data_IF_293201054788
#
_entry.id   IF_293201054788
#
_cell.length_a   1.000
_cell.length_b   1.000
_cell.length_c   1.000
_cell.angle_alpha   90.00
_cell.angle_beta   90.00
_cell.angle_gamma   90.00
#
_symmetry.space_group_name_H-M   'P 1'
#
loop_
_entity.id
_entity.type
_entity.pdbx_description
1 polymer ?
#
# COMPACT_ATOMS: atom_id res chain seq x y z
N UNK A 1 -29.74 -1.68 -41.32
CA UNK A 1 -29.77 -1.61 -40.17
C UNK A 1 -29.24 -1.09 -38.94
N UNK A 2 -30.36 -0.43 -38.47
CA UNK A 2 -29.82 0.55 -37.48
C UNK A 2 -29.69 0.23 -36.00
N UNK A 3 -28.17 -0.15 -35.53
CA UNK A 3 -28.42 -0.19 -34.33
C UNK A 3 -28.60 0.71 -33.24
N UNK A 4 -29.87 1.06 -33.01
CA UNK A 4 -29.67 1.71 -31.52
C UNK A 4 -29.19 1.41 -30.33
N UNK A 5 -28.56 2.10 -29.89
CA UNK A 5 -27.59 1.82 -28.75
C UNK A 5 -28.58 2.95 -27.79
N UNK A 6 -29.53 2.36 -27.29
CA UNK A 6 -30.50 3.60 -26.00
C UNK A 6 -30.02 2.84 -24.97
N UNK A 7 -29.04 3.26 -24.45
CA UNK A 7 -28.49 2.60 -22.98
C UNK A 7 -27.89 4.34 -22.35
N UNK A 8 -28.33 5.30 -21.89
CA UNK A 8 -27.44 6.46 -21.21
C UNK A 8 -26.56 5.49 -20.33
N UNK A 9 -25.06 6.35 -20.64
CA UNK A 9 -24.49 5.70 -19.79
C UNK A 9 -24.30 5.54 -18.25
N UNK A 10 -24.57 4.54 -17.50
CA UNK A 10 -24.69 4.56 -16.23
C UNK A 10 -23.53 5.17 -15.22
N UNK A 11 -23.73 6.26 -15.08
CA UNK A 11 -23.12 7.14 -14.17
C UNK A 11 -22.91 6.81 -13.04
N UNK A 12 -21.77 5.74 -13.02
CA UNK A 12 -21.21 5.45 -11.59
C UNK A 12 -20.15 6.44 -10.66
N UNK A 13 -20.92 7.03 -9.86
CA UNK A 13 -20.39 8.00 -9.05
C UNK A 13 -19.62 7.01 -7.88
N UNK A 14 -18.26 7.06 -8.10
CA UNK A 14 -17.24 6.67 -6.95
C UNK A 14 -16.71 7.64 -5.91
N UNK A 15 -16.58 7.45 -5.00
CA UNK A 15 -16.11 8.55 -3.77
C UNK A 15 -14.42 8.26 -4.25
N UNK A 16 -13.83 9.30 -4.26
CA UNK A 16 -12.46 9.27 -4.74
C UNK A 16 -11.76 10.02 -3.80
N UNK A 17 -10.04 9.84 -3.67
CA UNK A 17 -9.20 10.44 -2.87
C UNK A 17 -8.06 11.15 -3.81
N UNK A 18 -8.33 12.78 -3.78
CA UNK A 18 -7.11 13.04 -4.59
C UNK A 18 -6.00 13.43 -3.76
N UNK A 19 -4.61 13.15 -4.18
CA UNK A 19 -3.53 13.44 -3.41
C UNK A 19 -2.47 14.00 -4.63
N UNK A 20 -1.99 15.36 -3.97
CA UNK A 20 -0.53 15.27 -5.02
C UNK A 20 0.39 15.10 -4.60
N UNK A 21 1.27 14.32 -5.11
CA UNK A 21 2.70 13.73 -4.81
C UNK A 21 3.54 14.87 -4.69
N UNK A 22 4.77 14.74 -3.56
CA UNK A 22 5.88 15.80 -3.33
C UNK A 22 7.07 15.41 -4.52
N UNK A 23 7.72 16.44 -4.19
CA UNK A 23 9.17 16.15 -5.30
C UNK A 23 9.96 14.78 -5.08
N UNK A 24 9.10 14.53 -3.69
CA UNK A 24 10.12 13.19 -3.30
C UNK A 24 9.62 11.92 -3.81
N UNK A 25 8.25 11.82 -3.42
CA UNK A 25 7.25 11.21 -3.89
C UNK A 25 7.30 10.97 -5.40
N UNK A 26 7.47 11.82 -6.11
CA UNK A 26 6.93 11.96 -8.00
C UNK A 26 8.94 11.79 -8.60
N UNK A 27 9.49 11.21 -7.48
CA UNK A 27 11.39 11.09 -8.43
C UNK A 27 11.41 11.35 -9.70
N UNK A 28 11.53 12.43 -10.00
CA UNK A 28 11.68 13.80 -11.14
C UNK A 28 10.56 13.19 -12.27
N UNK A 29 9.05 13.58 -11.42
CA UNK A 29 7.90 13.74 -12.56
C UNK A 29 7.75 11.92 -13.63
N UNK A 30 8.82 10.96 -13.21
CA UNK A 30 8.21 9.77 -14.44
C UNK A 30 7.21 8.62 -13.03
N UNK A 31 6.99 9.08 -11.85
CA UNK A 31 6.47 8.05 -10.56
C UNK A 31 4.75 7.97 -11.12
N UNK A 32 3.92 8.71 -11.60
CA UNK A 32 2.39 9.07 -11.78
C UNK A 32 1.88 7.83 -12.25
N UNK A 33 1.91 7.87 -13.79
CA UNK A 33 1.64 6.67 -14.68
C UNK A 33 1.87 5.63 -14.07
N UNK A 34 3.21 5.18 -13.60
CA UNK A 34 4.03 3.98 -13.59
C UNK A 34 2.96 3.33 -12.35
N UNK A 35 2.88 4.41 -10.94
CA UNK A 35 2.22 4.20 -9.95
C UNK A 35 0.85 3.39 -9.97
N UNK A 36 0.22 4.18 -10.71
CA UNK A 36 -1.39 3.74 -11.67
C UNK A 36 -1.15 2.46 -12.28
N UNK A 37 -0.39 1.77 -13.21
CA UNK A 37 0.26 0.48 -13.87
C UNK A 37 0.48 -0.29 -12.82
N UNK A 38 0.96 -0.17 -11.83
CA UNK A 38 1.76 -1.20 -11.02
C UNK A 38 0.48 -1.33 -10.18
N UNK A 39 -0.16 -0.66 -9.51
CA UNK A 39 -1.49 -0.50 -8.91
C UNK A 39 -2.27 -1.89 -8.95
N UNK A 40 -2.68 -1.65 -10.18
CA UNK A 40 -4.12 -1.99 -11.68
C UNK A 40 -3.30 -3.54 -11.21
N UNK A 41 -1.72 -3.70 -11.47
CA UNK A 41 -1.59 -5.17 -11.44
C UNK A 41 -1.50 -5.96 -10.60
N UNK A 42 -2.16 -5.26 -9.42
CA UNK A 42 -2.32 -5.78 -8.37
C UNK A 42 -3.77 -5.96 -7.77
N UNK A 43 -4.48 -5.41 -8.49
CA UNK A 43 -5.91 -5.84 -8.79
C UNK A 43 -6.80 -6.69 -7.56
N UNK A 44 -6.45 -8.04 -7.50
CA UNK A 44 -6.21 -8.71 -6.94
C UNK A 44 -6.41 -9.25 -5.55
N UNK A 45 -5.77 -7.92 -4.96
CA UNK A 45 -5.29 -7.84 -3.51
C UNK A 45 -5.94 -6.35 -3.10
N UNK A 46 -7.58 -6.29 -2.81
CA UNK A 46 -7.97 -5.10 -3.27
C UNK A 46 -8.36 -4.73 -1.40
N UNK A 47 -8.01 -5.85 -0.79
CA UNK A 47 -8.09 -5.42 1.11
C UNK A 47 -6.60 -5.19 1.09
N UNK A 48 -5.76 -5.47 0.46
CA UNK A 48 -4.20 -4.78 1.07
C UNK A 48 -3.51 -3.82 -0.16
N UNK A 49 -3.75 -3.78 -0.98
CA UNK A 49 -3.59 -2.62 -1.85
C UNK A 49 -4.40 -1.19 -2.34
N UNK A 50 -4.03 -0.04 -2.20
CA UNK A 50 -5.12 0.59 -2.10
C UNK A 50 -5.42 0.89 -3.92
N UNK A 51 -6.49 1.06 -4.60
CA UNK A 51 -6.56 1.51 -5.58
C UNK A 51 -6.72 2.54 -6.24
N UNK A 52 -5.54 2.51 -7.42
CA UNK A 52 -5.25 3.86 -7.97
C UNK A 52 -5.82 3.73 -9.64
N UNK A 53 -6.41 5.12 -9.36
CA UNK A 53 -7.67 5.10 -10.93
C UNK A 53 -7.15 5.68 -11.96
N UNK A 54 -6.38 6.68 -11.53
CA UNK A 54 -5.48 7.55 -12.34
C UNK A 54 -4.55 8.18 -12.18
N UNK A 55 -3.59 9.10 -12.49
CA UNK A 55 -2.99 10.25 -12.74
C UNK A 55 -2.51 11.04 -13.50
N UNK A 56 -2.16 12.50 -13.53
CA UNK A 56 -2.19 13.40 -14.79
C UNK A 56 -1.01 14.10 -13.94
N UNK A 57 0.21 14.51 -14.55
CA UNK A 57 0.65 16.13 -14.52
C UNK A 57 0.29 17.22 -14.41
N UNK A 58 0.07 17.89 -13.63
CA UNK A 58 -0.13 19.22 -13.47
C UNK A 58 1.02 20.09 -13.31
N UNK A 59 1.33 21.06 -15.10
CA UNK A 59 2.40 21.78 -14.85
C UNK A 59 2.38 23.50 -14.24
N UNK A 60 0.99 23.83 -13.85
CA UNK A 60 0.48 24.98 -13.32
C UNK A 60 1.05 25.12 -11.63
N UNK A 61 1.09 23.51 -10.80
CA UNK A 61 1.80 23.42 -9.74
C UNK A 61 2.38 22.47 -9.95
N UNK A 62 3.52 22.29 -10.92
CA UNK A 62 4.61 21.62 -11.36
C UNK A 62 4.59 19.94 -10.05
N UNK A 63 3.30 19.50 -9.97
CA UNK A 63 2.99 18.08 -9.55
C UNK A 63 2.22 17.03 -10.18
N UNK A 64 2.75 16.21 -9.69
CA UNK A 64 1.40 14.13 -9.84
C UNK A 64 0.27 14.79 -9.03
N UNK A 65 -0.94 14.62 -9.72
CA UNK A 65 -2.20 14.32 -9.22
C UNK A 65 -2.26 13.09 -9.28
N UNK A 66 -2.47 12.49 -7.80
CA UNK A 66 -3.12 10.94 -7.75
C UNK A 66 -4.76 11.13 -7.90
N UNK A 67 -5.41 9.77 -8.78
CA UNK A 67 -6.63 9.73 -7.96
C UNK A 67 -6.71 8.25 -7.43
N UNK A 68 -7.11 7.90 -6.07
CA UNK A 68 -7.26 6.85 -5.39
C UNK A 68 -8.74 6.44 -5.18
N UNK A 69 -8.96 5.22 -4.95
CA UNK A 69 -10.30 4.92 -3.87
C UNK A 69 -10.62 5.85 -2.57
N UNK A 70 -11.87 5.99 -2.45
CA UNK A 70 -12.05 7.21 -1.29
C UNK A 70 -10.91 6.27 0.25
N UNK A 71 -10.31 7.19 0.60
CA UNK A 71 -9.61 7.07 1.95
C UNK A 71 -10.08 7.60 3.02
N UNK A 72 -10.04 6.64 4.32
CA UNK A 72 -10.87 7.20 4.98
C UNK A 72 -9.46 8.12 6.31
N UNK A 73 -8.45 7.59 6.63
CA UNK A 73 -7.81 8.36 7.56
C UNK A 73 -6.31 7.78 6.81
N UNK A 74 -5.36 8.88 6.88
CA UNK A 74 -3.84 8.62 6.36
C UNK A 74 -2.73 8.23 7.78
N UNK A 75 -1.85 7.31 7.87
CA UNK A 75 -0.75 7.67 9.07
C UNK A 75 0.29 8.24 8.75
N UNK A 76 -0.32 9.77 9.34
CA UNK A 76 0.86 11.11 9.62
C UNK A 76 1.21 10.80 10.98
N UNK A 77 2.54 11.52 10.88
CA UNK A 77 2.90 11.61 12.15
C UNK A 77 4.41 10.96 12.39
N UNK A 78 5.31 11.97 13.11
CA UNK A 78 6.93 11.26 13.16
C UNK A 78 6.50 10.43 15.20
N UNK A 79 5.44 10.69 15.51
CA UNK A 79 5.49 10.00 16.87
C UNK A 79 5.09 8.84 16.86
N UNK A 80 5.98 7.79 16.13
CA UNK A 80 6.06 6.59 16.16
C UNK A 80 4.50 5.85 16.49
N UNK A 81 3.30 6.58 17.12
CA UNK A 81 2.33 6.12 17.52
C UNK A 81 1.36 5.81 16.38
N UNK A 82 0.51 4.57 16.30
CA UNK A 82 -0.37 4.56 15.38
C UNK A 82 -1.66 5.30 15.98
N UNK A 83 -2.38 5.64 14.87
CA UNK A 83 -3.76 6.41 15.44
C UNK A 83 -4.52 6.18 16.71
N UNK A 84 -4.99 6.44 17.58
CA UNK A 84 -5.51 6.53 18.91
C UNK A 84 -6.80 5.02 19.05
N UNK A 85 -6.94 4.85 17.95
CA UNK A 85 -8.75 4.33 17.08
C UNK A 85 -7.59 2.62 17.45
N UNK A 86 -6.14 2.55 17.45
CA UNK A 86 -5.62 1.35 17.54
C UNK A 86 -5.29 0.85 19.30
N UNK A 87 -5.56 2.42 19.97
CA UNK A 87 -5.38 2.05 21.44
C UNK A 87 -6.05 1.62 22.20
N UNK A 88 -7.48 1.44 22.10
CA UNK A 88 -8.95 1.80 22.52
C UNK A 88 -9.33 0.11 22.46
N UNK A 89 -9.02 -0.74 21.72
CA UNK A 89 -9.42 -2.47 21.16
C UNK A 89 -8.47 -2.84 22.58
N UNK A 90 -9.94 -3.87 23.15
CA UNK A 90 -8.86 -5.37 23.93
C UNK A 90 -7.73 -5.51 23.32
N UNK A 91 -6.50 -5.87 23.96
CA UNK A 91 -5.05 -5.63 23.23
C UNK A 91 -5.20 -7.29 23.03
N UNK A 92 -5.97 -8.06 22.91
CA UNK A 92 -5.93 -9.37 22.29
C UNK A 92 -6.89 -9.27 20.65
N UNK A 93 -7.88 -8.50 20.55
CA UNK A 93 -8.06 -8.04 19.22
C UNK A 93 -7.61 -7.32 17.98
N UNK A 94 -7.12 -6.60 19.11
CA UNK A 94 -5.56 -5.95 18.27
C UNK A 94 -4.66 -6.44 17.67
N UNK A 95 -4.39 -7.25 18.49
CA UNK A 95 -3.08 -8.51 18.21
C UNK A 95 -4.05 -9.50 16.62
N UNK A 96 -4.97 -9.60 16.80
CA UNK A 96 -5.62 -10.60 15.70
C UNK A 96 -5.83 -9.52 14.70
N UNK A 97 -6.52 -8.43 14.85
CA UNK A 97 -6.47 -7.94 13.64
C UNK A 97 -5.34 -7.77 12.93
N UNK A 98 -3.85 -7.08 13.62
CA UNK A 98 -2.76 -6.81 13.00
C UNK A 98 -1.85 -7.75 12.80
N UNK A 99 -2.05 -8.99 13.11
CA UNK A 99 -1.79 -10.62 12.25
C UNK A 99 -2.29 -10.56 11.31
N UNK A 100 -3.53 -10.70 10.97
CA UNK A 100 -4.65 -10.54 9.45
C UNK A 100 -4.29 -9.55 8.67
N UNK A 101 -3.70 -8.20 8.86
CA UNK A 101 -3.20 -7.01 8.06
C UNK A 101 -2.00 -7.59 7.75
N UNK A 102 -1.57 -7.87 8.22
CA UNK A 102 0.09 -8.41 8.25
C UNK A 102 0.29 -9.27 7.42
N UNK A 103 0.03 -10.55 7.90
CA UNK A 103 -0.51 -11.63 6.72
C UNK A 103 -1.13 -11.18 5.21
N UNK A 104 -2.03 -10.37 5.41
CA UNK A 104 -2.65 -9.44 4.09
C UNK A 104 -1.38 -9.06 3.36
N UNK A 105 -0.50 -8.77 4.14
CA UNK A 105 0.63 -7.26 3.14
C UNK A 105 1.56 -8.24 2.18
N UNK A 106 2.21 -9.13 3.00
CA UNK A 106 3.06 -9.82 3.53
C UNK A 106 2.64 -10.99 2.06
N UNK A 107 1.13 -11.46 1.67
CA UNK A 107 0.97 -11.93 0.08
C UNK A 107 0.45 -11.04 -0.40
N UNK A 108 0.06 -9.79 -0.52
CA UNK A 108 0.18 -8.98 -1.85
C UNK A 108 1.62 -8.75 -2.20
N UNK A 109 2.64 -8.08 -1.15
CA UNK A 109 3.85 -8.39 -1.72
C UNK A 109 4.64 -9.60 -2.12
N UNK A 110 4.05 -10.55 -1.74
CA UNK A 110 4.56 -12.01 -2.51
C UNK A 110 4.25 -11.92 -3.72
N UNK A 111 2.68 -11.82 -3.91
CA UNK A 111 1.94 -11.56 -5.43
C UNK A 111 3.08 -10.73 -6.37
N UNK A 112 3.14 -9.63 -5.94
CA UNK A 112 4.00 -8.34 -6.93
C UNK A 112 5.12 -9.36 -7.80
N UNK A 113 6.14 -10.34 -7.03
CA UNK A 113 6.86 -10.77 -7.57
C UNK A 113 6.02 -11.60 -8.67
N UNK A 114 5.82 -12.12 -8.33
CA UNK A 114 5.15 -12.58 -10.14
C UNK A 114 4.42 -12.21 -11.21
N UNK A 115 4.06 -10.57 -10.46
CA UNK A 115 3.23 -9.21 -11.58
C UNK A 115 4.47 -8.85 -12.40
N UNK A 116 5.43 -9.04 -11.70
CA UNK A 116 6.80 -8.37 -12.01
C UNK A 116 6.58 -6.72 -11.40
N UNK A 117 5.98 -6.70 -10.08
CA UNK A 117 5.51 -5.22 -9.60
C UNK A 117 6.39 -5.38 -8.29
N UNK A 118 7.34 -3.97 -7.96
CA UNK A 118 8.14 -3.89 -7.33
C UNK A 118 7.42 -2.42 -6.14
N UNK A 119 7.05 -2.66 -4.80
CA UNK A 119 6.53 -1.06 -4.29
C UNK A 119 7.40 -0.39 -4.32
N UNK A 120 8.60 -0.55 -4.16
CA UNK A 120 9.74 0.46 -4.18
C UNK A 120 9.53 1.54 -2.24
N UNK A 121 9.44 0.63 -1.30
CA UNK A 121 9.86 0.88 -0.35
C UNK A 121 8.62 0.99 0.88
N UNK A 122 7.76 -0.04 1.18
CA UNK A 122 7.28 -0.08 1.78
C UNK A 122 7.52 0.26 3.45
N UNK A 123 8.10 1.59 3.59
CA UNK A 123 8.98 1.66 5.02
C UNK A 123 8.45 2.37 6.08
N UNK A 124 8.15 3.41 5.47
CA UNK A 124 7.08 4.79 5.98
C UNK A 124 5.85 4.72 5.85
N UNK A 125 5.36 5.26 7.00
CA UNK A 125 4.23 5.51 7.53
C UNK A 125 3.05 6.04 6.17
N UNK A 126 3.78 7.06 5.49
CA UNK A 126 2.76 7.31 4.13
C UNK A 126 2.67 6.42 3.49
N UNK A 127 2.88 4.97 3.24
CA UNK A 127 2.59 4.17 2.28
C UNK A 127 1.40 3.51 2.95
N UNK A 128 0.77 3.71 4.01
CA UNK A 128 -0.32 3.04 4.27
C UNK A 128 -1.18 3.98 5.34
N UNK A 129 -2.78 3.06 4.60
CA UNK A 129 -4.07 4.34 4.62
C UNK A 129 -4.95 3.48 5.13
N UNK A 130 -5.89 3.72 5.74
CA UNK A 130 -7.47 3.33 6.21
C UNK A 130 -8.17 3.62 4.66
N UNK A 131 -8.93 2.27 4.32
CA UNK A 131 -9.83 2.96 3.29
C UNK A 131 -10.95 1.81 3.79
N UNK A 132 -12.12 1.83 4.07
CA UNK A 132 -13.00 1.03 4.05
C UNK A 132 -12.92 -0.01 5.44
N UNK A 133 -12.64 0.98 6.11
CA UNK A 133 -12.10 0.48 7.30
C UNK A 133 -11.34 -0.72 7.36
N UNK A 134 -10.41 -0.59 6.55
CA UNK A 134 -9.13 -1.75 6.13
C UNK A 134 -8.07 -1.11 5.97
N UNK A 135 -7.15 -1.63 6.87
CA UNK A 135 -5.36 -0.92 6.33
C UNK A 135 -4.76 -1.23 4.68
N UNK A 136 -4.39 -0.18 4.00
CA UNK A 136 -4.05 -0.79 2.59
C UNK A 136 -2.41 -0.20 2.41
N UNK A 137 -1.88 -0.94 1.87
CA UNK A 137 -0.58 -0.07 1.50
C UNK A 137 -1.33 0.32 -0.16
N UNK A 138 -0.43 1.52 0.31
CA UNK A 138 -0.48 3.07 -0.81
C UNK A 138 0.61 3.00 -1.91
N UNK A 139 0.57 3.95 -2.61
CA UNK A 139 2.13 4.15 -2.92
C UNK A 139 3.08 3.20 -4.35
N UNK A 140 2.45 1.50 -4.56
CA UNK A 140 2.95 0.96 -5.48
C UNK A 140 3.67 1.64 -6.71
N UNK A 141 4.88 1.13 -6.99
CA UNK A 141 5.55 1.23 -8.13
C UNK A 141 6.32 2.96 -8.03
N UNK A 142 6.72 3.34 -6.80
CA UNK A 142 8.22 3.62 -6.58
C UNK A 142 9.48 3.60 -7.05
N UNK A 143 9.88 4.56 -7.71
CA UNK A 143 10.88 4.59 -7.93
C UNK A 143 12.46 4.62 -7.05
N UNK A 144 11.79 4.99 -6.41
CA UNK A 144 13.85 5.54 -5.44
C UNK A 144 14.18 4.30 -3.96
N UNK A 145 13.16 3.47 -3.65
CA UNK A 145 13.72 3.11 -2.35
C UNK A 145 13.93 0.97 -2.42
N UNK A 146 13.18 0.57 -3.04
CA UNK A 146 13.79 -1.09 -3.32
C UNK A 146 13.99 -1.22 -5.08
N UNK A 147 14.62 -2.06 -4.74
CA UNK A 147 15.32 -2.80 -6.62
C UNK A 147 14.74 -3.97 -6.52
N UNK A 148 13.56 -4.32 -6.29
CA UNK A 148 13.06 -6.19 -6.11
C UNK A 148 11.85 -5.85 -4.91
N UNK A 149 11.43 -6.75 -4.98
CA UNK A 149 10.42 -7.40 -4.01
C UNK A 149 10.92 -7.98 -2.42
N UNK A 150 12.45 -8.51 -2.51
CA UNK A 150 12.56 -9.11 -1.34
C UNK A 150 13.00 -7.72 -0.12
N UNK A 151 13.52 -6.38 -1.24
CA UNK A 151 13.85 -5.61 -0.19
C UNK A 151 12.49 -4.88 0.18
N UNK A 152 11.14 -4.81 -0.67
CA UNK A 152 9.77 -4.35 -0.40
C UNK A 152 9.76 -5.26 1.30
N UNK A 153 9.72 -6.19 0.85
CA UNK A 153 9.79 -7.04 2.66
C UNK A 153 10.58 -6.85 3.92
N UNK A 154 11.61 -6.17 3.20
CA UNK A 154 12.41 -5.90 4.43
C UNK A 154 12.29 -4.74 4.78
N UNK A 155 11.69 -4.00 4.24
CA UNK A 155 11.07 -2.48 4.50
C UNK A 155 9.68 -2.26 5.01
N UNK A 156 8.82 -3.25 4.60
CA UNK A 156 7.66 -3.79 5.53
C UNK A 156 8.11 -4.48 6.88
N UNK A 157 9.05 -5.04 6.51
CA UNK A 157 9.46 -5.93 8.11
C UNK A 157 10.16 -4.49 8.83
N UNK A 158 10.74 -3.61 8.16
CA UNK A 158 10.90 -2.36 9.10
C UNK A 158 9.93 -1.41 9.85
N UNK A 159 8.75 -1.43 9.29
CA UNK A 159 8.22 -0.53 9.50
C UNK A 159 7.52 -1.65 10.74
N UNK A 160 6.84 -2.82 10.68
CA UNK A 160 6.52 -3.63 11.89
C UNK A 160 6.74 -3.11 13.03
N UNK A 161 8.84 -3.69 12.72
CA UNK A 161 9.16 -3.70 13.78
C UNK A 161 9.67 -2.56 14.85
N UNK A 162 9.70 -1.30 13.95
CA UNK A 162 9.44 0.19 14.48
C UNK A 162 8.25 0.27 15.44
N UNK A 163 7.01 -0.44 15.35
CA UNK A 163 6.08 0.28 15.58
C UNK A 163 5.66 -1.02 17.05
N UNK A 164 5.37 -0.51 17.87
CA UNK A 164 5.48 -1.20 19.66
C UNK A 164 4.50 -1.77 19.55
N UNK A 165 3.27 -1.57 18.78
CA UNK A 165 1.78 -1.82 19.09
C UNK A 165 2.08 -3.55 18.74
N UNK A 166 2.46 -3.94 17.68
CA UNK A 166 2.78 -5.12 17.15
C UNK A 166 3.48 -6.22 17.84
N UNK A 167 4.11 -5.70 18.91
CA UNK A 167 4.69 -6.61 20.41
C UNK A 167 5.96 -7.73 19.75
N UNK A 168 6.82 -7.02 18.49
CA UNK A 168 7.46 -7.94 17.79
C UNK A 168 8.42 -8.76 18.96
N UNK A 169 9.16 -7.84 19.52
CA UNK A 169 10.58 -8.83 20.82
C UNK A 169 9.96 -9.45 21.40
N UNK A 170 8.77 -9.64 21.51
CA UNK A 170 7.71 -10.98 22.45
C UNK A 170 7.08 -12.15 21.99
N UNK A 171 7.16 -11.88 20.88
CA UNK A 171 6.23 -12.90 19.92
C UNK A 171 6.57 -13.57 18.81
N UNK A 172 6.62 -14.78 19.18
CA UNK A 172 6.97 -16.18 18.51
C UNK A 172 6.33 -16.10 16.60
N UNK A 173 5.60 -15.67 16.43
CA UNK A 173 4.99 -15.14 15.40
C UNK A 173 5.75 -14.66 14.64
N UNK A 174 6.93 -13.63 14.71
CA UNK A 174 7.28 -12.14 14.02
C UNK A 174 8.64 -12.87 13.82
N UNK A 175 8.93 -14.11 14.62
CA UNK A 175 10.28 -15.31 14.33
C UNK A 175 9.85 -15.91 13.08
N UNK A 176 8.66 -16.41 12.84
CA UNK A 176 8.62 -17.09 11.59
C UNK A 176 8.27 -16.18 10.31
N UNK A 177 8.31 -14.63 10.73
CA UNK A 177 8.59 -13.98 9.44
C UNK A 177 9.97 -13.31 8.93
N UNK A 178 10.75 -13.48 10.02
CA UNK A 178 12.43 -13.27 9.86
C UNK A 178 12.52 -14.63 9.25
N UNK A 179 12.24 -16.29 9.60
CA UNK A 179 12.60 -17.13 8.92
C UNK A 179 12.29 -17.20 8.05
N UNK A 180 11.05 -16.82 7.23
CA UNK A 180 10.37 -16.56 6.10
C UNK A 180 11.44 -16.00 4.94
N UNK A 181 12.14 -14.55 5.70
CA UNK A 181 12.67 -13.42 4.59
C UNK A 181 13.85 -13.85 4.58
N UNK A 182 14.41 -14.61 5.33
CA UNK A 182 15.63 -15.91 5.44
C UNK A 182 16.06 -16.85 4.68
N UNK A 183 14.40 -17.36 4.47
CA UNK A 183 14.30 -18.76 3.48
C UNK A 183 14.88 -18.40 1.88
N UNK A 184 14.81 -19.62 1.23
CA UNK A 184 15.53 -20.15 -0.27
C UNK A 184 14.28 -19.54 -1.07
N UNK A 185 12.83 -19.57 -0.68
CA UNK A 185 11.92 -19.53 -1.44
C UNK A 185 11.54 -17.68 -1.55
N UNK A 186 12.31 -17.32 -0.46
CA UNK A 186 11.99 -15.73 -0.90
C UNK A 186 13.45 -15.37 -1.97
N UNK A 187 14.51 -15.93 -1.18
CA UNK A 187 15.61 -15.54 -2.57
C UNK A 187 15.82 -15.70 -3.88
N UNK A 188 14.82 -16.98 -3.95
CA UNK A 188 15.00 -17.09 -5.48
C UNK A 188 14.68 -15.93 -6.39
N UNK A 189 15.91 -15.47 -7.59
CA UNK A 189 15.24 -14.72 -8.38
C UNK A 189 14.35 -15.22 -9.80
#
# INVERSE_FOLDING_TARGET
MTIESNGTPQRHEHDITILFLSDEEACNGETGERMVTETQKLAYCPDSIVEAYLSAYCETIGRWVMVYERLDRFFSGNDGTLPPFFTNLEKLDLMTFWRATTSSFIAAISLSKSRGVIHGGPFCRTCYVISSGTVKIMNVGRAQHSRDYVEDLYHLRSFIWSNPVFGVTNSADWAGFDNLLGSRKMQQK
#
